data_IF_131964272120
#
_entry.id   IF_131964272120
#
_cell.length_a   1.000
_cell.length_b   1.000
_cell.length_c   1.000
_cell.angle_alpha   90.00
_cell.angle_beta   90.00
_cell.angle_gamma   90.00
#
_symmetry.space_group_name_H-M   'P 1'
#
loop_
_entity.id
_entity.type
_entity.pdbx_description
1 polymer ?
#
# COMPACT_ATOMS: atom_id res chain seq x y z
N UNK A 1 6.47 75.98 10.29
CA UNK A 1 6.91 75.05 10.45
C UNK A 1 6.03 73.48 9.49
N UNK A 2 6.81 73.48 8.67
CA UNK A 2 6.41 72.63 7.55
C UNK A 2 6.99 70.87 7.81
N UNK A 3 5.98 70.20 8.28
CA UNK A 3 6.35 68.65 8.67
C UNK A 3 5.17 67.87 7.53
N UNK A 4 6.52 67.78 6.33
CA UNK A 4 5.97 67.13 5.33
C UNK A 4 6.26 65.74 5.71
N UNK A 5 4.98 64.52 5.81
CA UNK A 5 4.86 63.52 5.91
C UNK A 5 4.83 62.96 5.15
N UNK A 6 5.91 61.95 4.33
CA UNK A 6 6.12 61.14 3.29
C UNK A 6 5.71 59.34 3.42
N UNK A 7 4.74 59.05 3.02
CA UNK A 7 4.09 57.87 2.89
C UNK A 7 4.59 56.88 1.99
N UNK A 8 5.67 56.20 2.75
CA UNK A 8 6.09 55.33 1.83
C UNK A 8 4.62 54.03 1.52
N UNK A 9 4.22 54.29 0.35
CA UNK A 9 3.11 52.91 -0.44
C UNK A 9 4.17 51.83 -0.65
N UNK A 10 4.46 50.92 0.35
CA UNK A 10 5.24 49.34 0.16
C UNK A 10 4.13 48.42 -0.77
N UNK A 11 4.22 48.66 -2.05
CA UNK A 11 3.36 47.60 -2.94
C UNK A 11 4.21 45.88 -2.87
N UNK A 12 3.20 45.20 -2.28
CA UNK A 12 3.30 43.98 -2.35
C UNK A 12 3.45 43.17 -3.33
N UNK A 13 4.21 42.65 -3.80
CA UNK A 13 4.01 42.01 -4.64
C UNK A 13 3.90 40.16 -4.91
N UNK A 14 2.47 39.95 -4.73
CA UNK A 14 1.95 38.90 -4.77
C UNK A 14 2.58 38.15 -5.98
N UNK A 15 3.75 37.37 -5.83
CA UNK A 15 4.00 36.45 -6.85
C UNK A 15 3.66 35.10 -6.54
N UNK A 16 2.48 34.92 -7.03
CA UNK A 16 2.01 33.30 -6.78
C UNK A 16 2.69 32.27 -7.90
N UNK A 17 3.98 31.70 -6.93
CA UNK A 17 4.66 30.97 -7.51
C UNK A 17 3.99 29.55 -7.66
N UNK A 18 2.90 29.11 -8.98
CA UNK A 18 2.22 27.92 -9.00
C UNK A 18 3.39 26.86 -8.57
N UNK A 19 3.35 26.17 -7.86
CA UNK A 19 3.79 25.05 -7.45
C UNK A 19 3.22 24.23 -8.78
N UNK A 20 4.23 23.70 -9.74
CA UNK A 20 3.49 22.53 -10.26
C UNK A 20 4.20 20.81 -9.83
N UNK A 21 2.87 20.48 -9.06
CA UNK A 21 3.25 19.35 -8.76
C UNK A 21 3.60 18.27 -9.79
N UNK A 22 4.79 17.79 -10.19
CA UNK A 22 5.24 16.88 -10.56
C UNK A 22 5.02 15.81 -9.83
N UNK A 23 3.62 14.89 -10.04
CA UNK A 23 3.93 13.38 -9.73
C UNK A 23 4.99 13.02 -10.71
N UNK A 24 6.23 12.35 -9.87
CA UNK A 24 6.77 11.65 -10.63
C UNK A 24 5.66 10.49 -10.94
N UNK A 25 5.75 10.59 -12.96
CA UNK A 25 4.39 9.33 -12.98
C UNK A 25 5.56 7.88 -12.53
N UNK A 26 5.25 6.83 -12.07
CA UNK A 26 5.90 5.72 -11.76
C UNK A 26 6.49 5.27 -13.12
N UNK A 27 7.57 4.16 -13.49
CA UNK A 27 7.45 3.51 -14.80
C UNK A 27 6.91 2.41 -14.95
N UNK A 28 6.34 2.53 -16.16
CA UNK A 28 5.15 1.33 -17.07
C UNK A 28 6.09 0.40 -17.41
N UNK A 29 6.49 -0.07 -15.46
CA UNK A 29 6.41 -1.53 -15.41
C UNK A 29 5.69 -2.94 -16.44
N UNK A 30 6.34 -3.49 -17.49
CA UNK A 30 5.40 -4.32 -18.20
C UNK A 30 5.31 -5.66 -17.12
N UNK A 31 4.25 -5.90 -17.53
CA UNK A 31 3.31 -6.83 -17.02
C UNK A 31 3.82 -8.37 -16.43
N UNK A 32 4.29 -8.22 -15.49
CA UNK A 32 4.50 -9.81 -14.43
C UNK A 32 3.92 -10.46 -13.84
N UNK A 33 3.73 -11.29 -14.48
CA UNK A 33 2.93 -12.34 -13.22
C UNK A 33 4.29 -13.15 -12.74
N UNK A 34 4.20 -13.53 -11.57
CA UNK A 34 5.80 -13.65 -10.90
C UNK A 34 5.17 -15.57 -11.35
N UNK A 35 6.54 -16.28 -12.08
CA UNK A 35 6.55 -17.82 -12.07
C UNK A 35 6.89 -17.99 -10.86
N UNK A 36 6.32 -18.60 -9.99
CA UNK A 36 6.05 -19.81 -8.80
C UNK A 36 6.71 -20.99 -8.78
N UNK A 37 7.35 -21.69 -7.88
CA UNK A 37 7.02 -23.07 -7.68
C UNK A 37 5.97 -23.56 -7.29
N UNK A 38 5.07 -24.64 -7.65
CA UNK A 38 3.83 -25.17 -7.30
C UNK A 38 3.51 -25.02 -5.81
N UNK A 39 4.83 -25.25 -4.88
CA UNK A 39 4.34 -25.52 -3.20
C UNK A 39 4.21 -24.23 -3.16
N UNK A 40 5.60 -23.21 -3.28
CA UNK A 40 5.68 -21.58 -3.15
C UNK A 40 4.49 -21.05 -3.26
N UNK A 41 3.85 -21.11 -4.29
CA UNK A 41 2.70 -20.57 -5.00
C UNK A 41 1.58 -21.00 -4.20
N UNK A 42 1.38 -22.13 -3.62
CA UNK A 42 0.28 -22.35 -2.63
C UNK A 42 0.96 -21.86 -1.13
N UNK A 43 1.75 -22.00 -1.10
CA UNK A 43 2.18 -20.84 0.33
C UNK A 43 1.88 -19.53 -0.03
N UNK A 44 2.38 -19.05 -0.91
CA UNK A 44 1.69 -17.54 -0.88
C UNK A 44 0.20 -17.30 -1.18
N UNK A 45 -0.81 -18.47 -1.87
CA UNK A 45 -2.27 -18.16 -1.73
C UNK A 45 -2.69 -18.44 -0.24
N UNK A 46 -2.40 -19.08 0.56
CA UNK A 46 -2.30 -19.14 1.77
C UNK A 46 -2.76 -18.06 2.99
N UNK A 47 -0.78 -17.35 2.78
CA UNK A 47 -0.81 -16.41 3.27
C UNK A 47 -2.13 -14.78 2.91
N UNK A 48 -2.31 -14.91 1.37
CA UNK A 48 -2.98 -14.08 0.64
C UNK A 48 -4.42 -14.41 1.06
N UNK A 49 -5.14 -15.61 1.69
CA UNK A 49 -6.13 -15.91 2.32
C UNK A 49 -6.32 -15.32 3.43
N UNK A 50 -5.10 -15.22 4.32
CA UNK A 50 -5.11 -15.25 5.93
C UNK A 50 -5.11 -13.72 5.73
N UNK A 51 -4.12 -12.63 4.74
CA UNK A 51 -4.32 -11.50 4.96
C UNK A 51 -5.99 -10.90 4.13
N UNK A 52 -6.53 -11.42 3.37
CA UNK A 52 -7.90 -10.98 2.93
C UNK A 52 -8.45 -11.04 4.67
N UNK A 53 -8.66 -12.16 5.34
CA UNK A 53 -10.07 -12.56 6.45
C UNK A 53 -8.90 -11.45 7.48
N UNK A 54 -7.99 -11.15 7.59
CA UNK A 54 -7.83 -10.09 8.58
C UNK A 54 -8.24 -8.26 8.00
N UNK A 55 -7.80 -8.04 6.70
CA UNK A 55 -8.29 -6.96 6.48
C UNK A 55 -10.07 -6.90 6.33
N UNK A 56 -10.61 -8.11 6.32
CA UNK A 56 -12.41 -7.95 6.51
C UNK A 56 -12.48 -7.61 7.95
N UNK A 57 -11.94 -8.10 8.85
CA UNK A 57 -11.94 -7.72 10.44
C UNK A 57 -11.42 -6.63 11.04
N UNK A 58 -10.44 -5.95 10.16
CA UNK A 58 -10.28 -4.71 11.19
C UNK A 58 -11.58 -3.72 10.86
N UNK A 59 -12.65 -3.36 10.02
CA UNK A 59 -13.63 -2.32 10.06
C UNK A 59 -14.21 -2.31 11.13
N UNK A 60 -15.17 -4.07 11.24
CA UNK A 60 -15.29 -4.11 12.44
C UNK A 60 -15.00 -4.13 13.77
N UNK A 61 -14.01 -4.76 14.46
CA UNK A 61 -13.29 -4.20 14.98
C UNK A 61 -13.15 -2.85 15.47
N UNK A 62 -12.61 -2.03 14.34
CA UNK A 62 -12.28 -0.50 14.63
C UNK A 62 -13.74 0.40 14.94
N UNK A 63 -14.81 -0.30 14.53
CA UNK A 63 -16.67 0.00 14.45
C UNK A 63 -16.42 -0.27 16.19
N UNK A 64 -16.21 -1.12 16.69
CA UNK A 64 -16.53 -2.02 18.36
C UNK A 64 -15.77 -1.27 19.29
N UNK A 65 -14.50 -0.40 18.16
CA UNK A 65 -12.99 -0.32 19.81
C UNK A 65 -12.60 -1.02 19.81
N UNK A 66 -12.69 -2.44 19.02
CA UNK A 66 -11.67 -3.61 19.91
C UNK A 66 -10.14 -3.64 19.35
N UNK A 67 -9.55 -2.67 19.86
CA UNK A 67 -8.09 -2.58 19.89
C UNK A 67 -7.40 -3.92 20.09
N UNK A 68 -7.61 -4.25 20.53
CA UNK A 68 -6.87 -5.79 20.89
C UNK A 68 -6.94 -6.76 19.28
N UNK A 69 -7.93 -7.08 19.18
CA UNK A 69 -8.19 -7.57 17.61
C UNK A 69 -7.46 -6.78 16.46
N UNK A 70 -7.33 -5.64 16.67
CA UNK A 70 -6.64 -4.61 15.71
C UNK A 70 -5.04 -5.08 15.61
N UNK A 71 -4.39 -4.93 16.82
CA UNK A 71 -3.19 -5.21 17.58
C UNK A 71 -3.05 -6.59 17.13
N UNK A 72 -3.86 -7.65 17.62
CA UNK A 72 -3.42 -8.94 17.21
C UNK A 72 -2.90 -9.29 15.53
N UNK A 73 -4.32 -8.41 14.65
CA UNK A 73 -3.91 -8.94 13.36
C UNK A 73 -3.38 -8.01 12.76
N UNK A 74 -3.05 -6.78 12.64
CA UNK A 74 -1.86 -6.03 12.72
C UNK A 74 -0.07 -6.96 13.15
N UNK A 75 -0.30 -7.77 14.07
CA UNK A 75 1.02 -7.97 14.06
C UNK A 75 1.14 -9.73 13.47
N UNK A 76 0.08 -10.32 13.21
CA UNK A 76 0.01 -11.35 12.38
C UNK A 76 0.17 -10.64 11.11
N UNK A 77 -0.23 -9.83 10.48
CA UNK A 77 -0.24 -9.01 8.65
C UNK A 77 1.69 -8.77 8.79
N UNK A 78 2.08 -8.21 10.15
CA UNK A 78 3.25 -7.51 10.18
C UNK A 78 4.48 -9.18 10.22
N UNK A 79 4.10 -10.26 10.70
CA UNK A 79 4.96 -11.34 10.54
C UNK A 79 4.79 -12.71 9.93
N UNK A 80 4.00 -11.96 9.32
CA UNK A 80 3.18 -12.41 7.82
C UNK A 80 2.57 -14.02 8.34
N UNK A 81 1.65 -14.44 8.09
CA UNK A 81 0.78 -15.62 8.63
C UNK A 81 1.24 -16.99 8.33
N UNK A 82 1.85 -17.57 7.26
CA UNK A 82 2.35 -18.50 6.43
C UNK A 82 3.22 -18.73 6.37
N UNK A 83 3.83 -17.40 5.24
CA UNK A 83 4.88 -17.77 4.43
C UNK A 83 6.46 -17.54 5.73
N UNK A 84 6.29 -16.68 6.39
CA UNK A 84 7.44 -16.64 7.37
C UNK A 84 7.88 -17.77 8.17
N UNK A 85 6.48 -18.79 8.53
CA UNK A 85 6.94 -20.10 9.26
C UNK A 85 6.89 -20.94 8.87
N UNK A 86 6.98 -21.55 7.38
CA UNK A 86 6.62 -22.85 6.55
C UNK A 86 7.60 -22.55 5.23
N UNK A 87 8.01 -21.44 4.77
CA UNK A 87 9.44 -21.37 3.77
C UNK A 87 10.23 -22.48 4.39
N UNK A 88 10.96 -23.43 3.68
CA UNK A 88 12.52 -24.10 3.57
C UNK A 88 13.49 -22.97 3.03
N UNK A 89 14.34 -23.35 3.42
CA UNK A 89 15.77 -22.96 3.28
C UNK A 89 15.54 -22.36 1.63
N UNK A 90 15.90 -23.41 0.43
CA UNK A 90 15.34 -23.38 -0.89
C UNK A 90 14.62 -22.29 -1.41
N UNK A 91 13.03 -22.60 -0.46
CA UNK A 91 11.98 -21.74 -0.76
C UNK A 91 12.25 -20.45 -0.82
N UNK A 92 12.20 -19.93 0.07
CA UNK A 92 13.38 -18.54 0.85
C UNK A 92 14.26 -18.22 -0.42
N UNK A 93 14.96 -18.73 -0.87
CA UNK A 93 15.84 -18.35 -1.74
C UNK A 93 15.36 -18.22 -3.05
N UNK A 94 14.28 -19.21 -3.58
CA UNK A 94 13.53 -18.79 -4.80
C UNK A 94 12.97 -17.65 -5.05
N UNK A 95 12.38 -17.26 -3.42
CA UNK A 95 11.60 -16.01 -3.90
C UNK A 95 12.77 -15.28 -3.76
N UNK A 96 13.93 -15.03 -3.27
CA UNK A 96 14.98 -14.16 -3.45
C UNK A 96 15.26 -13.63 -5.02
N UNK A 97 15.64 -15.34 -5.61
CA UNK A 97 15.73 -15.05 -6.97
C UNK A 97 14.69 -14.39 -7.75
N UNK A 98 13.84 -14.72 -7.53
CA UNK A 98 12.17 -14.66 -8.72
C UNK A 98 11.22 -13.67 -8.67
N UNK A 99 11.67 -12.71 -7.22
CA UNK A 99 10.37 -12.11 -6.98
C UNK A 99 11.46 -10.91 -7.47
N UNK A 100 10.68 -9.79 -8.13
CA UNK A 100 11.21 -8.77 -8.77
C UNK A 100 11.55 -7.56 -7.38
N UNK A 101 12.73 -6.53 -7.46
CA UNK A 101 12.38 -5.55 -6.25
C UNK A 101 11.33 -4.84 -5.90
N UNK A 102 10.59 -4.53 -7.14
CA UNK A 102 9.55 -3.90 -7.02
C UNK A 102 8.11 -5.06 -6.26
N UNK A 103 8.25 -5.69 -6.46
CA UNK A 103 7.44 -6.75 -5.65
C UNK A 103 7.94 -6.63 -4.22
N UNK A 104 9.57 -6.87 -3.68
CA UNK A 104 10.21 -7.09 -2.79
C UNK A 104 9.36 -5.68 -1.91
N UNK A 105 9.84 -4.69 -2.47
CA UNK A 105 9.38 -3.02 -1.81
C UNK A 105 7.93 -3.11 -1.42
N UNK A 106 7.13 -3.50 -2.63
CA UNK A 106 5.78 -3.50 -2.17
C UNK A 106 5.33 -4.53 -0.75
N UNK A 107 5.71 -5.32 -0.98
CA UNK A 107 5.90 -6.07 0.32
C UNK A 107 6.39 -5.40 1.70
N UNK A 108 7.51 -5.26 1.53
CA UNK A 108 7.95 -4.51 2.61
C UNK A 108 7.18 -3.36 3.51
N UNK A 109 6.39 -2.21 2.23
CA UNK A 109 5.52 -1.68 2.60
C UNK A 109 4.80 -1.49 3.12
N UNK A 110 3.75 -2.79 2.58
CA UNK A 110 3.11 -3.95 3.47
C UNK A 110 3.02 -3.84 5.20
N UNK A 111 4.23 -4.71 5.08
CA UNK A 111 4.87 -5.39 6.15
C UNK A 111 4.81 -3.95 7.38
N UNK A 112 5.55 -3.04 6.98
CA UNK A 112 5.96 -1.35 7.66
C UNK A 112 4.01 -1.10 7.82
N UNK A 113 3.81 -0.87 7.00
CA UNK A 113 1.55 -0.61 7.09
C UNK A 113 1.28 -1.27 8.26
N UNK A 114 1.08 -2.66 8.36
CA UNK A 114 0.40 -3.65 9.14
C UNK A 114 1.23 -2.69 10.53
N UNK A 115 2.47 -3.02 10.40
CA UNK A 115 3.20 -2.66 12.40
C UNK A 115 2.45 -1.43 12.69
N UNK A 116 2.48 0.15 11.51
CA UNK A 116 1.93 1.14 12.17
C UNK A 116 0.48 1.01 12.46
N UNK A 117 -0.27 -0.06 11.46
CA UNK A 117 -1.63 -0.52 12.26
C UNK A 117 -2.03 -0.62 13.78
N UNK A 118 -1.17 -1.68 14.31
CA UNK A 118 -0.69 -2.20 15.42
C UNK A 118 -0.64 -0.64 16.31
N UNK A 119 0.61 -0.14 16.27
CA UNK A 119 0.91 0.93 16.88
C UNK A 119 -0.44 1.89 17.04
N UNK A 120 -1.47 2.32 15.93
CA UNK A 120 -2.04 2.83 16.37
C UNK A 120 -3.37 2.63 17.07
N UNK A 121 -3.41 1.26 16.64
CA UNK A 121 -4.50 0.50 17.76
C UNK A 121 -3.76 0.34 19.18
N UNK A 122 -2.78 0.45 19.36
CA UNK A 122 -2.33 0.47 20.83
C UNK A 122 -2.43 1.59 21.37
N UNK A 123 -2.23 2.99 20.53
CA UNK A 123 -2.56 4.20 20.97
C UNK A 123 -4.14 4.58 21.39
N UNK A 124 -4.90 3.47 21.02
CA UNK A 124 -6.16 3.74 20.90
C UNK A 124 -7.05 5.30 19.86
N UNK A 125 -5.98 5.37 18.88
CA UNK A 125 -6.41 6.35 17.69
C UNK A 125 -6.73 5.69 16.40
N UNK A 126 -8.23 5.84 16.71
CA UNK A 126 -8.83 5.54 15.69
C UNK A 126 -8.87 6.20 14.26
N UNK A 127 -8.17 7.15 14.22
CA UNK A 127 -8.13 8.00 12.80
C UNK A 127 -6.99 7.34 12.08
N UNK A 128 -5.72 7.06 12.96
CA UNK A 128 -4.63 6.40 12.48
C UNK A 128 -4.56 5.03 12.59
N UNK A 129 -5.55 3.86 12.61
CA UNK A 129 -6.39 3.14 12.39
C UNK A 129 -7.06 3.01 11.08
N UNK A 130 -7.99 3.97 11.04
CA UNK A 130 -8.27 3.70 9.79
C UNK A 130 -7.91 4.08 8.37
N UNK A 131 -6.53 5.74 8.56
CA UNK A 131 -5.84 5.74 7.71
C UNK A 131 -4.87 4.48 7.63
N UNK A 132 -4.09 3.93 8.05
CA UNK A 132 -3.54 2.55 8.22
C UNK A 132 -3.88 1.31 6.98
N UNK A 133 -5.37 1.72 7.49
CA UNK A 133 -6.06 0.19 7.11
C UNK A 133 -6.08 0.56 5.53
N UNK A 134 -6.42 1.63 5.03
CA UNK A 134 -6.79 2.37 3.93
C UNK A 134 -5.35 2.07 2.98
N UNK A 135 -4.12 2.52 3.81
CA UNK A 135 -3.16 2.29 2.89
C UNK A 135 -2.64 0.81 2.89
N UNK A 136 -2.99 -0.16 3.83
CA UNK A 136 -2.65 -1.71 3.55
C UNK A 136 -3.65 -1.80 2.12
N UNK A 137 -4.97 -1.34 2.13
CA UNK A 137 -6.28 -1.51 1.08
C UNK A 137 -5.22 -0.99 -0.64
N UNK A 138 -4.55 0.03 -0.07
CA UNK A 138 -4.32 0.42 -1.51
C UNK A 138 -2.69 -0.59 -1.58
N UNK A 139 -1.84 -0.80 -0.61
CA UNK A 139 -1.00 -2.04 -1.47
C UNK A 139 -1.19 -3.04 -2.03
N UNK A 140 -2.51 -3.59 -1.03
CA UNK A 140 -3.41 -4.66 -1.98
C UNK A 140 -3.34 -4.30 -3.75
N UNK A 141 -4.10 -3.12 -3.81
CA UNK A 141 -4.49 -2.88 -5.15
C UNK A 141 -3.35 -2.55 -5.70
N UNK A 142 -2.37 -2.40 -5.54
CA UNK A 142 -1.10 -1.82 -6.24
C UNK A 142 -0.41 -3.42 -6.10
N UNK A 143 -0.12 -4.25 -5.86
CA UNK A 143 0.61 -5.20 -5.97
C UNK A 143 -0.26 -6.17 -6.90
N UNK A 144 -1.36 -6.34 -6.53
CA UNK A 144 -2.66 -7.42 -7.50
C UNK A 144 -1.83 -6.72 -8.93
N UNK A 145 -2.46 -4.99 -9.48
CA UNK A 145 -2.24 -4.31 -10.59
C UNK A 145 -1.21 -5.03 -11.10
N UNK A 146 -0.14 -4.57 -10.60
CA UNK A 146 1.37 -4.93 -11.36
C UNK A 146 1.61 -6.39 -11.75
N UNK A 147 1.66 -7.67 -10.55
CA UNK A 147 2.28 -9.03 -10.47
C UNK A 147 1.41 -10.08 -10.59
N UNK A 148 -0.28 -9.40 -10.50
CA UNK A 148 -1.10 -10.08 -10.39
C UNK A 148 -3.04 -10.55 -11.11
N UNK A 149 -2.26 -9.72 -12.28
CA UNK A 149 -3.15 -9.34 -13.57
C UNK A 149 -4.04 -10.61 -13.99
N UNK A 150 -3.19 -11.63 -14.33
CA UNK A 150 -3.80 -13.11 -14.93
C UNK A 150 -5.02 -13.68 -13.26
N UNK A 151 -4.73 -13.41 -12.35
CA UNK A 151 -5.81 -13.82 -10.89
C UNK A 151 -6.69 -12.61 -10.83
N UNK A 152 -6.06 -11.70 -11.21
CA UNK A 152 -7.20 -10.49 -10.92
C UNK A 152 -7.93 -9.42 -11.92
N UNK A 153 -8.35 -9.82 -13.42
CA UNK A 153 -8.57 -9.23 -14.30
C UNK A 153 -9.32 -8.14 -14.82
N UNK A 154 -10.15 -7.83 -13.57
CA UNK A 154 -10.28 -5.99 -13.03
C UNK A 154 -9.38 -5.12 -13.44
N UNK A 155 -7.73 -5.68 -13.37
CA UNK A 155 -7.10 -4.85 -13.40
C UNK A 155 -6.29 -5.17 -14.70
N UNK A 156 -6.71 -5.60 -15.85
CA UNK A 156 -6.57 -5.86 -17.05
C UNK A 156 -6.82 -4.16 -17.26
N UNK A 157 -5.58 -3.69 -18.94
CA UNK A 157 -6.60 -2.62 -19.36
C UNK A 157 -7.69 -3.22 -20.51
N UNK A 158 -8.41 -2.01 -20.23
CA UNK A 158 -10.09 -2.01 -21.18
C UNK A 158 -9.83 -2.58 -22.65
N UNK A 159 -10.05 -3.39 -23.16
CA UNK A 159 -9.85 -3.83 -24.86
C UNK A 159 -10.74 -3.03 -25.21
N UNK A 160 -9.35 -2.96 -26.05
CA UNK A 160 -9.82 -1.32 -27.09
C UNK A 160 -11.16 -0.91 -27.88
N UNK A 161 -11.97 -0.41 -27.46
CA UNK A 161 -13.23 -0.09 -27.62
C UNK A 161 -13.41 0.16 -29.38
N UNK A 162 -13.71 -0.74 -30.31
CA UNK A 162 -14.02 -0.84 -31.55
C UNK A 162 -14.26 0.50 -31.99
N UNK A 163 -13.99 1.50 -32.30
CA UNK A 163 -14.45 2.57 -33.08
C UNK A 163 -14.33 2.93 -34.54
N UNK A 164 -15.80 1.68 -34.95
CA UNK A 164 -16.28 1.28 -36.55
C UNK A 164 -16.41 3.03 -36.54
N UNK A 165 -16.29 3.67 -37.51
CA UNK A 165 -16.53 5.08 -38.45
C UNK A 165 -17.19 4.47 -39.16
#
# INVERSE_FOLDING_TARGET
MARIMLATLVAVACLTTSFVHIDAAEPDVPNQDIALSPEVSDLLRAEMRELSAGMQGIPVSLANADWASIQATSSKMHASYIMAQKLTAAQAQELEQVLPDGFKQLDADFHRRAEKLGRAAAAHDAEGVAFQYARLMESCARCHSTYAKSRFPGFAPAAPEDHAH
#
